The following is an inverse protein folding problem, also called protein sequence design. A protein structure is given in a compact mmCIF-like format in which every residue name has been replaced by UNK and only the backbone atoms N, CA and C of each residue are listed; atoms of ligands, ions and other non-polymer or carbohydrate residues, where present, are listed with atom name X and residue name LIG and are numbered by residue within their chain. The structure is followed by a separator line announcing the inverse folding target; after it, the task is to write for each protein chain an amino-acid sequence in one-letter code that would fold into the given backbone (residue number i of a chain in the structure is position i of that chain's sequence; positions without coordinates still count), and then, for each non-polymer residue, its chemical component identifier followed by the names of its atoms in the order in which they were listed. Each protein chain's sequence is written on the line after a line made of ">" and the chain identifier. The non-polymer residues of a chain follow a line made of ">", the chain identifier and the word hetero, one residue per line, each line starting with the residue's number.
data_IF_501402859452
#
_entry.id   IF_501402859452
#
_cell.length_a   1.000
_cell.length_b   1.000
_cell.length_c   1.000
_cell.angle_alpha   90.00
_cell.angle_beta   90.00
_cell.angle_gamma   90.00
#
_symmetry.space_group_name_H-M   'P 1'
#
loop_
_entity.id
_entity.type
_entity.pdbx_description
1 polymer ?
#
# COMPACT_ATOMS: atom_id res chain seq x y z
N UNK A 1 39.52 31.02 21.61
CA UNK A 1 38.97 31.11 20.24
C UNK A 1 39.74 29.39 19.07
N UNK A 2 40.94 28.90 19.89
CA UNK A 2 41.21 27.78 18.69
C UNK A 2 39.97 26.35 19.17
N UNK A 3 40.43 26.59 20.77
CA UNK A 3 39.07 24.78 21.51
C UNK A 3 37.60 25.74 20.63
N UNK A 4 37.02 26.64 20.21
CA UNK A 4 35.48 26.90 19.79
C UNK A 4 35.79 26.78 18.26
N UNK A 5 36.89 26.86 17.64
CA UNK A 5 36.76 26.14 16.15
C UNK A 5 37.08 24.78 15.89
N UNK A 6 37.59 24.12 16.84
CA UNK A 6 37.61 22.93 16.86
C UNK A 6 36.37 21.94 17.32
N UNK A 7 35.69 22.98 18.54
CA UNK A 7 33.90 22.29 18.77
C UNK A 7 33.46 22.28 17.06
N UNK A 8 33.36 23.75 16.69
CA UNK A 8 32.73 24.12 15.70
C UNK A 8 33.05 22.88 14.76
N UNK A 9 33.95 22.12 14.35
CA UNK A 9 34.60 21.95 13.33
C UNK A 9 33.90 20.59 13.05
N UNK A 10 33.34 20.11 14.44
CA UNK A 10 32.63 18.74 14.15
C UNK A 10 31.50 19.16 14.34
N UNK A 11 30.95 20.33 15.18
CA UNK A 11 29.06 20.19 15.56
C UNK A 11 28.71 20.51 14.18
N UNK A 12 29.54 21.54 13.22
CA UNK A 12 28.58 21.80 11.90
C UNK A 12 28.25 21.04 11.05
N UNK A 13 29.14 19.13 10.90
CA UNK A 13 28.94 18.36 10.21
C UNK A 13 28.42 17.45 10.52
N UNK A 14 27.81 17.34 11.63
CA UNK A 14 26.90 16.06 12.50
C UNK A 14 25.33 17.16 12.49
N UNK A 15 25.08 18.78 12.41
CA UNK A 15 23.92 19.09 12.44
C UNK A 15 23.42 19.01 10.80
N UNK A 16 24.77 18.99 9.81
CA UNK A 16 24.13 18.80 8.48
C UNK A 16 23.97 17.92 7.99
N UNK A 17 24.27 16.82 8.75
CA UNK A 17 24.18 15.08 8.38
C UNK A 17 22.85 15.24 8.98
N UNK A 18 22.71 15.68 10.41
CA UNK A 18 21.38 15.36 11.04
C UNK A 18 20.31 15.91 9.79
N UNK A 19 20.48 17.32 9.55
CA UNK A 19 19.22 18.08 8.50
C UNK A 19 18.89 17.55 7.36
N UNK A 20 20.19 16.40 6.43
CA UNK A 20 19.74 15.89 5.65
C UNK A 20 19.31 14.43 5.71
N UNK A 21 19.10 13.82 7.23
CA UNK A 21 18.73 12.67 7.15
C UNK A 21 16.94 12.71 7.44
N UNK A 22 16.97 14.27 8.28
CA UNK A 22 15.81 14.86 8.86
C UNK A 22 15.10 15.07 7.15
N UNK A 23 15.41 15.43 6.02
CA UNK A 23 14.74 15.64 4.99
C UNK A 23 14.56 14.55 4.16
N UNK A 24 15.57 13.74 3.85
CA UNK A 24 15.31 11.89 3.57
C UNK A 24 14.44 11.41 3.80
N UNK A 25 13.90 11.08 5.53
CA UNK A 25 13.18 10.90 5.75
C UNK A 25 11.64 11.31 5.30
N UNK A 26 11.85 12.79 5.95
CA UNK A 26 10.13 13.62 5.31
C UNK A 26 9.97 13.44 3.75
N UNK A 27 10.79 13.59 2.64
CA UNK A 27 10.46 13.47 1.78
C UNK A 27 11.09 12.42 0.79
N UNK A 28 12.09 11.60 1.00
CA UNK A 28 12.50 10.81 -0.25
C UNK A 28 11.87 9.27 0.57
N UNK A 29 11.83 8.83 1.53
CA UNK A 29 11.38 7.41 2.03
C UNK A 29 11.36 7.19 3.41
N UNK A 30 10.55 6.49 4.02
CA UNK A 30 10.71 5.89 5.77
C UNK A 30 10.52 4.16 5.79
N UNK A 31 11.13 3.86 6.41
CA UNK A 31 11.29 2.35 7.20
C UNK A 31 9.80 1.72 7.49
N UNK A 32 9.77 0.81 6.88
CA UNK A 32 8.44 0.21 7.36
C UNK A 32 8.06 -1.62 7.96
N UNK A 33 7.91 -1.57 8.56
CA UNK A 33 7.65 -2.83 9.09
C UNK A 33 6.36 -3.62 8.70
N UNK A 34 6.41 -4.67 8.38
CA UNK A 34 5.01 -5.36 7.72
C UNK A 34 4.85 -6.06 9.08
N UNK A 35 2.92 -5.70 9.35
CA UNK A 35 2.79 -6.44 10.11
C UNK A 35 1.28 -7.40 9.61
N UNK A 36 1.63 -8.79 10.49
CA UNK A 36 0.25 -9.49 10.05
C UNK A 36 0.70 -10.31 8.26
N UNK A 37 0.07 -11.48 8.01
CA UNK A 37 0.12 -12.30 7.11
C UNK A 37 -0.65 -12.02 5.52
N UNK A 38 -1.48 -10.45 6.00
CA UNK A 38 -2.28 -10.02 4.39
C UNK A 38 -1.79 -9.83 3.36
N UNK A 39 -0.37 -10.02 3.18
CA UNK A 39 0.29 -9.33 1.55
C UNK A 39 1.44 -10.54 1.33
N UNK A 40 0.79 -11.96 2.32
CA UNK A 40 1.76 -12.97 2.05
C UNK A 40 1.63 -13.35 0.37
N UNK A 41 1.92 -14.47 -0.56
CA UNK A 41 3.68 -14.55 0.11
C UNK A 41 4.48 -13.55 -0.17
N UNK A 42 4.19 -12.07 -0.88
CA UNK A 42 4.94 -11.23 -1.60
C UNK A 42 5.78 -10.47 -0.24
N UNK A 43 5.13 -10.29 0.59
CA UNK A 43 5.50 -9.54 1.57
C UNK A 43 5.01 -10.79 3.55
N UNK A 44 6.37 -10.85 3.92
CA UNK A 44 6.13 -11.53 5.29
C UNK A 44 5.70 -10.65 6.59
N UNK A 45 5.37 -11.36 7.55
CA UNK A 45 4.92 -10.88 8.84
C UNK A 45 6.60 -10.18 9.36
N UNK A 46 6.52 -9.45 10.01
CA UNK A 46 7.86 -8.92 10.43
C UNK A 46 8.91 -8.36 9.25
N UNK A 47 8.54 -8.11 7.99
CA UNK A 47 9.81 -7.72 6.86
C UNK A 47 9.82 -6.31 6.99
N UNK A 48 10.86 -5.85 6.70
CA UNK A 48 11.05 -4.65 6.78
C UNK A 48 11.09 -3.99 5.36
N UNK A 49 10.56 -3.33 4.88
CA UNK A 49 10.42 -2.50 3.56
C UNK A 49 10.17 -1.21 3.60
N UNK A 50 10.82 -0.20 2.75
CA UNK A 50 10.88 0.96 2.05
C UNK A 50 9.56 1.57 1.87
N UNK A 51 9.01 2.22 2.21
CA UNK A 51 8.05 3.15 1.36
C UNK A 51 8.82 4.70 1.02
N UNK A 52 8.70 4.26 -0.04
CA UNK A 52 9.26 5.76 -1.37
C UNK A 52 8.72 6.78 -1.84
N UNK A 53 8.50 8.00 -0.93
CA UNK A 53 7.37 8.95 -1.15
C UNK A 53 7.40 9.75 -2.55
N UNK A 54 8.08 9.54 -3.71
CA UNK A 54 7.88 10.24 -5.15
C UNK A 54 7.78 9.65 -5.92
N UNK A 55 7.40 8.16 -5.85
CA UNK A 55 6.87 7.64 -6.66
C UNK A 55 5.81 7.67 -6.79
N UNK A 56 4.86 7.96 -7.84
CA UNK A 56 3.30 7.94 -8.64
C UNK A 56 2.67 6.71 -8.42
N UNK A 57 1.75 6.60 -7.56
CA UNK A 57 0.36 5.17 -7.24
C UNK A 57 0.05 5.09 -8.75
N UNK A 58 -0.02 4.21 -8.79
CA UNK A 58 0.02 3.29 -10.15
C UNK A 58 -1.11 2.07 -10.40
N UNK A 59 -1.31 1.53 -10.88
CA UNK A 59 -1.98 -0.39 -10.79
C UNK A 59 -1.00 -0.92 -10.36
N UNK A 60 -1.52 -1.89 -9.22
CA UNK A 60 -0.56 -3.10 -8.96
C UNK A 60 0.67 -2.34 -8.07
N UNK A 61 0.19 -0.88 -7.44
CA UNK A 61 1.41 -0.66 -6.71
C UNK A 61 0.88 -1.07 -5.69
N UNK A 62 2.53 -1.31 -4.68
CA UNK A 62 2.10 -2.08 -3.38
C UNK A 62 2.31 -0.62 -2.82
N UNK A 63 1.50 -0.24 -1.26
CA UNK A 63 1.30 1.21 -0.84
C UNK A 63 1.57 0.87 0.67
N UNK A 64 2.05 1.82 1.08
CA UNK A 64 1.38 2.07 2.67
C UNK A 64 0.69 3.28 3.01
N UNK A 65 0.59 3.04 3.48
CA UNK A 65 -1.19 4.02 4.18
C UNK A 65 -1.11 4.40 5.36
N UNK A 66 -1.47 5.65 6.36
CA UNK A 66 -2.18 5.36 7.41
C UNK A 66 -4.32 4.58 7.57
N UNK A 67 -4.23 3.64 8.20
CA UNK A 67 -5.23 3.04 8.49
C UNK A 67 -5.98 3.93 9.05
N UNK A 68 -5.99 4.31 10.09
CA UNK A 68 -6.88 5.14 10.81
C UNK A 68 -7.61 6.25 9.96
N UNK A 69 -9.01 6.11 10.42
CA UNK A 69 -9.70 6.36 9.65
C UNK A 69 -11.04 5.86 8.54
N UNK A 70 -9.75 4.74 7.90
CA UNK A 70 -9.99 4.11 6.78
C UNK A 70 -10.56 2.95 7.25
N UNK A 71 -9.90 2.23 8.11
CA UNK A 71 -10.37 0.69 8.68
C UNK A 71 -11.02 0.97 9.99
N UNK A 72 -12.55 0.76 10.17
CA UNK A 72 -13.09 1.51 11.39
C UNK A 72 -12.16 0.44 12.61
N UNK A 73 -11.77 -0.46 12.25
CA UNK A 73 -10.64 -1.06 13.29
C UNK A 73 -9.72 -0.68 13.76
N UNK A 74 -9.23 0.17 13.01
CA UNK A 74 -7.21 0.41 12.97
C UNK A 74 -7.26 1.41 14.15
N UNK A 75 -6.36 1.47 14.64
CA UNK A 75 -6.50 2.56 15.92
C UNK A 75 -5.40 3.44 15.42
N UNK A 76 -5.14 4.45 15.97
CA UNK A 76 -4.07 5.72 15.51
C UNK A 76 -2.95 5.78 15.33
N UNK A 77 -2.46 6.08 14.30
CA UNK A 77 -0.70 5.44 14.39
C UNK A 77 -0.70 4.33 13.55
N UNK A 78 -1.67 3.66 12.97
CA UNK A 78 -1.92 2.35 12.54
C UNK A 78 -1.01 2.21 10.95
N UNK A 79 -0.38 1.57 10.51
CA UNK A 79 0.12 1.70 8.70
C UNK A 79 0.17 0.46 8.16
N UNK A 80 -0.93 0.14 6.99
CA UNK A 80 -1.39 -1.01 6.81
C UNK A 80 -0.21 -0.92 4.96
N UNK A 81 -0.06 -2.32 4.96
CA UNK A 81 0.34 -2.79 3.04
C UNK A 81 -0.59 -3.00 2.58
N UNK A 82 -1.05 -2.71 1.42
CA UNK A 82 -2.03 -3.28 0.06
C UNK A 82 -1.40 -2.61 -1.06
N UNK A 83 -2.01 -3.67 -2.12
CA UNK A 83 -1.87 -3.75 -3.53
C UNK A 83 -3.10 -3.04 -3.86
N UNK A 84 -2.52 -1.89 -4.85
CA UNK A 84 -3.49 -0.91 -5.16
C UNK A 84 -3.63 -1.73 -6.64
N UNK A 85 -5.35 -1.89 -6.75
CA UNK A 85 -6.37 -2.49 -8.09
C UNK A 85 -6.58 -1.65 -8.05
N UNK A 86 -7.26 -0.47 -7.69
CA UNK A 86 -7.84 0.46 -8.99
C UNK A 86 -7.29 1.86 -8.06
N UNK A 87 -7.71 2.85 -9.12
CA UNK A 87 -7.45 4.46 -9.31
C UNK A 87 -8.60 5.18 -9.43
N UNK A 88 -8.71 6.16 -9.13
CA UNK A 88 -10.01 6.94 -9.19
C UNK A 88 -10.54 6.98 -10.81
N UNK A 89 -11.77 6.78 -11.14
CA UNK A 89 -12.63 6.49 -12.07
C UNK A 89 -12.76 4.92 -12.70
N UNK A 90 -12.00 3.90 -11.78
CA UNK A 90 -11.69 2.99 -12.26
C UNK A 90 -12.81 1.84 -12.17
N UNK A 91 -13.80 1.33 -12.55
CA UNK A 91 -14.41 0.31 -12.21
C UNK A 91 -13.99 -1.01 -12.20
N UNK A 92 -14.49 -2.13 -11.26
CA UNK A 92 -13.43 -2.53 -10.25
C UNK A 92 -14.98 -4.02 -10.22
N UNK A 93 -14.51 -5.43 -10.59
CA UNK A 93 -14.95 -6.43 -10.35
C UNK A 93 -14.20 -7.21 -10.41
N UNK A 94 -14.83 -8.33 -9.18
CA UNK A 94 -13.95 -9.81 -9.30
C UNK A 94 -15.25 -10.62 -10.20
N UNK A 95 -14.53 -12.13 -10.78
CA UNK A 95 -15.78 -12.79 -11.63
C UNK A 95 -14.63 -13.87 -11.89
N UNK A 96 -15.15 -15.04 -11.23
CA UNK A 96 -14.16 -16.50 -11.96
C UNK A 96 -12.56 -16.41 -11.53
N UNK A 97 -12.28 -15.96 -10.43
CA UNK A 97 -10.89 -15.71 -10.10
C UNK A 97 -10.22 -14.22 -10.84
N UNK A 98 -10.48 -13.93 -11.73
CA UNK A 98 -10.43 -12.85 -12.01
C UNK A 98 -10.79 -11.59 -11.86
N UNK A 99 -9.67 -10.21 -11.69
CA UNK A 99 -10.10 -9.10 -11.58
C UNK A 99 -9.99 -8.68 -12.90
N UNK A 100 -11.28 -7.65 -13.19
CA UNK A 100 -11.34 -6.47 -14.06
C UNK A 100 -11.21 -5.04 -13.77
N UNK A 101 -10.14 -4.69 -14.24
CA UNK A 101 -10.40 -2.78 -14.32
C UNK A 101 -10.98 -2.27 -15.47
N UNK A 102 -12.08 -1.39 -15.28
CA UNK A 102 -12.41 -0.86 -16.64
C UNK A 102 -12.78 -2.02 -17.97
N UNK A 103 -13.48 -3.31 -17.66
CA UNK A 103 -13.45 -4.56 -18.17
C UNK A 103 -12.21 -5.45 -19.16
N UNK A 104 -10.87 -4.53 -18.67
CA UNK A 104 -9.90 -5.10 -19.23
C UNK A 104 -9.53 -6.49 -17.79
N UNK A 105 -8.82 -7.50 -17.98
CA UNK A 105 -8.66 -8.56 -17.05
C UNK A 105 -7.50 -8.06 -17.05
N UNK A 106 -7.29 -7.82 -15.26
CA UNK A 106 -5.61 -7.84 -14.90
C UNK A 106 -4.92 -8.79 -14.58
N UNK A 107 -3.34 -9.08 -15.00
CA UNK A 107 -2.71 -10.20 -14.87
C UNK A 107 -2.46 -10.60 -12.93
N UNK A 108 -2.30 -11.51 -12.61
CA UNK A 108 -2.27 -11.96 -10.55
C UNK A 108 -1.48 -12.91 -10.49
N UNK A 109 -0.28 -13.22 -11.25
CA UNK A 109 0.06 -14.08 -11.41
C UNK A 109 1.36 -14.26 -10.20
N UNK A 110 0.97 -12.70 -9.52
CA UNK A 110 1.71 -12.85 -7.90
C UNK A 110 1.47 -13.65 -6.61
N UNK A 111 0.09 -14.11 -6.92
CA UNK A 111 -1.05 -14.67 -6.13
C UNK A 111 -1.60 -16.01 -6.91
N UNK A 112 -1.77 -17.24 -5.74
CA UNK A 112 -2.09 -18.69 -6.10
C UNK A 112 -3.05 -18.48 -6.70
N UNK A 113 -3.64 -19.67 -7.57
CA UNK A 113 -5.66 -19.45 -8.42
C UNK A 113 -6.36 -19.64 -6.59
N UNK A 114 -6.06 -20.43 -6.05
CA UNK A 114 -6.60 -20.28 -4.64
C UNK A 114 -7.25 -19.06 -4.06
N UNK A 115 -6.53 -18.04 -4.31
CA UNK A 115 -6.15 -16.49 -3.71
C UNK A 115 -7.10 -15.80 -4.62
N UNK A 116 -6.37 -16.56 -5.81
CA UNK A 116 -7.69 -15.38 -6.84
C UNK A 116 -9.11 -16.05 -7.16
N UNK A 117 -9.46 -17.08 -6.57
CA UNK A 117 -10.47 -17.76 -6.56
C UNK A 117 -11.37 -17.60 -5.27
N UNK A 118 -11.68 -18.48 -4.48
CA UNK A 118 -12.26 -18.66 -2.67
C UNK A 118 -11.75 -17.89 -1.86
N UNK A 119 -10.26 -17.33 -2.32
CA UNK A 119 -9.83 -16.10 -1.46
C UNK A 119 -9.88 -14.39 -1.57
N UNK A 120 -10.84 -14.48 -3.10
CA UNK A 120 -11.48 -13.30 -3.69
C UNK A 120 -12.70 -13.33 -3.58
N UNK A 121 -13.39 -14.36 -4.01
CA UNK A 121 -14.67 -14.42 -4.52
C UNK A 121 -15.25 -13.74 -5.87
N UNK A 122 -16.46 -13.18 -5.64
CA UNK A 122 -16.93 -12.79 -7.06
C UNK A 122 -18.12 -11.38 -6.53
N UNK A 123 -17.83 -10.58 -7.48
CA UNK A 123 -18.37 -9.02 -6.56
C UNK A 123 -17.85 -7.98 -7.61
N UNK A 124 -19.00 -6.98 -7.53
CA UNK A 124 -18.37 -5.93 -8.09
C UNK A 124 -18.67 -4.56 -6.66
N UNK A 125 -17.84 -3.45 -7.41
CA UNK A 125 -18.14 -2.42 -6.45
C UNK A 125 -19.34 -1.64 -5.50
N UNK A 126 -20.55 -2.05 -6.76
CA UNK A 126 -21.79 -2.23 -6.41
C UNK A 126 -22.40 -2.93 -5.26
N UNK A 127 -21.62 -3.87 -5.06
CA UNK A 127 -22.06 -5.37 -4.54
C UNK A 127 -21.88 -5.10 -2.92
N UNK A 128 -20.28 -5.22 -3.33
CA UNK A 128 -19.53 -4.96 -1.54
C UNK A 128 -19.93 -3.44 -1.03
N UNK A 129 -20.17 -2.49 -1.67
CA UNK A 129 -20.14 -1.12 -1.64
C UNK A 129 -21.46 -1.09 -0.38
N UNK A 130 -22.66 -1.82 -0.71
CA UNK A 130 -23.58 -2.14 0.45
C UNK A 130 -23.01 -3.19 1.85
N UNK A 131 -22.23 -3.48 1.59
CA UNK A 131 -22.05 -4.31 3.19
C UNK A 131 -21.20 -3.43 3.84
N UNK A 132 -20.38 -2.48 3.25
CA UNK A 132 -19.34 -1.76 4.22
C UNK A 132 -20.06 -0.73 5.47
N UNK A 133 -19.53 -0.67 6.52
CA UNK A 133 -19.55 -0.03 7.52
C UNK A 133 -20.58 0.96 7.06
N UNK A 134 -21.70 1.54 8.37
CA UNK A 134 -22.15 2.64 8.17
C UNK A 134 -21.77 4.08 8.16
N UNK A 135 -20.56 3.94 8.43
CA UNK A 135 -19.58 4.90 8.53
C UNK A 135 -19.42 5.54 7.39
N UNK A 136 -19.23 4.47 6.62
CA UNK A 136 -18.50 5.02 5.11
C UNK A 136 -19.49 5.24 4.33
N UNK A 137 -19.74 6.51 3.54
CA UNK A 137 -21.22 7.44 2.69
C UNK A 137 -20.91 6.82 1.18
N UNK A 138 -19.90 6.08 1.02
CA UNK A 138 -19.55 5.38 -0.59
C UNK A 138 -20.66 4.80 -0.30
N UNK A 139 -22.28 5.09 -0.72
CA UNK A 139 -22.88 3.64 -0.64
C UNK A 139 -23.64 3.07 -2.50
N UNK A 140 -23.37 1.55 -3.23
CA UNK A 140 -23.77 1.53 -4.33
C UNK A 140 -22.78 2.56 -5.39
N UNK A 141 -21.84 2.47 -4.81
CA UNK A 141 -20.51 3.07 -5.95
C UNK A 141 -20.57 2.14 -7.31
N UNK A 142 -20.10 2.59 -7.81
CA UNK A 142 -19.76 1.86 -9.42
C UNK A 142 -18.14 1.82 -9.92
N UNK A 143 -17.93 3.42 -9.06
CA UNK A 143 -16.57 3.62 -9.77
C UNK A 143 -15.26 3.98 -8.93
N UNK A 144 -14.30 3.63 -8.44
CA UNK A 144 -13.07 4.49 -7.69
C UNK A 144 -13.64 5.87 -7.75
N UNK A 145 -14.17 6.87 -6.33
CA UNK A 145 -13.81 8.10 -6.26
C UNK A 145 -12.85 8.71 -6.58
N UNK A 146 -12.63 10.03 -6.79
CA UNK A 146 -11.79 11.21 -6.98
C UNK A 146 -10.88 10.68 -5.82
N UNK A 147 -9.65 11.39 -6.12
CA UNK A 147 -8.83 11.21 -4.74
C UNK A 147 -8.84 10.13 -3.79
N UNK A 148 -9.35 9.08 -4.65
CA UNK A 148 -9.44 7.68 -3.45
C UNK A 148 -8.96 6.59 -4.52
N UNK A 149 -8.08 5.38 -3.80
CA UNK A 149 -7.79 4.40 -3.73
C UNK A 149 -8.66 2.88 -3.56
N UNK A 150 -8.69 1.84 -4.10
CA UNK A 150 -9.15 0.64 -3.91
C UNK A 150 -8.19 -0.14 -4.00
N UNK A 151 -7.65 -1.00 -2.57
CA UNK A 151 -6.70 -2.22 -2.16
C UNK A 151 -7.06 -3.13 -1.98
N UNK A 152 -6.37 -3.80 -2.46
CA UNK A 152 -6.34 -5.61 -1.53
C UNK A 152 -4.90 -6.04 -1.38
N UNK A 153 -5.12 -7.17 -0.18
CA UNK A 153 -4.09 -7.85 0.01
C UNK A 153 -3.43 -8.49 -0.80
N UNK A 154 -2.73 -9.32 -0.79
CA UNK A 154 -2.25 -10.81 -1.76
C UNK A 154 -2.54 -11.78 -0.93
N UNK A 155 -2.50 -11.98 0.16
CA UNK A 155 -3.25 -13.11 0.85
C UNK A 155 -4.37 -12.79 1.21
N UNK A 156 -5.73 -12.88 -0.33
CA UNK A 156 -7.24 -12.67 -0.39
C UNK A 156 -8.67 -13.26 0.72
N UNK A 157 -7.80 -14.37 1.24
CA UNK A 157 -8.18 -15.15 2.07
C UNK A 157 -8.62 -14.32 3.25
N UNK A 158 -7.50 -13.61 3.94
CA UNK A 158 -7.44 -13.25 5.74
C UNK A 158 -7.14 -11.81 5.36
N UNK A 159 -6.81 -10.89 4.27
CA UNK A 159 -6.86 -9.64 4.33
C UNK A 159 -8.27 -9.03 4.15
N UNK A 160 -8.28 -7.99 5.75
CA UNK A 160 -8.62 -7.04 5.96
C UNK A 160 -8.49 -5.83 4.86
N UNK A 161 -9.38 -5.66 3.85
CA UNK A 161 -9.18 -4.71 2.74
C UNK A 161 -10.20 -3.97 2.35
N UNK A 162 -10.18 -3.26 1.19
CA UNK A 162 -11.34 -2.50 0.43
C UNK A 162 -12.62 -3.42 0.34
N UNK A 163 -12.50 -4.69 0.22
CA UNK A 163 -14.01 -5.33 -0.09
C UNK A 163 -14.72 -4.89 1.41
N UNK A 164 -13.61 -4.97 2.36
CA UNK A 164 -14.92 -4.46 3.96
C UNK A 164 -15.18 -3.70 4.12
N UNK A 165 -13.90 -2.22 4.31
CA UNK A 165 -14.25 -1.14 4.81
C UNK A 165 -14.64 -0.10 3.48
N UNK A 166 -13.64 -0.25 2.27
CA UNK A 166 -13.92 0.86 1.09
C UNK A 166 -12.26 1.04 0.69
N UNK A 167 -12.79 2.35 0.57
CA UNK A 167 -11.51 2.68 -0.40
C UNK A 167 -10.76 3.49 1.06
N UNK A 168 -8.99 3.76 0.10
CA UNK A 168 -8.20 4.20 0.56
C UNK A 168 -7.95 6.12 0.30
N UNK A 169 -7.87 7.18 0.85
CA UNK A 169 -7.72 8.46 0.38
C UNK A 169 -6.12 8.68 0.39
N UNK A 170 -5.70 9.48 -0.76
CA UNK A 170 -4.67 9.62 -1.33
C UNK A 170 -3.75 10.12 -0.41
N UNK A 171 -4.32 11.01 0.26
CA UNK A 171 -3.71 11.65 1.10
C UNK A 171 -2.80 10.81 2.66
N UNK A 172 -3.84 10.02 2.74
CA UNK A 172 -3.29 9.20 3.67
C UNK A 172 -1.98 7.93 3.31
N UNK A 173 -1.52 7.86 1.88
CA UNK A 173 -0.68 7.46 1.25
C UNK A 173 0.62 7.46 1.83
N UNK A 174 1.15 6.94 2.53
CA UNK A 174 2.42 7.43 3.24
C UNK A 174 3.60 7.17 1.90
N UNK A 175 3.65 6.39 1.12
CA UNK A 175 4.52 6.00 0.12
C UNK A 175 4.44 4.70 -0.64
N UNK A 176 4.77 4.74 -1.61
CA UNK A 176 4.88 3.31 -2.61
C UNK A 176 6.19 2.30 -1.94
N UNK A 177 5.50 0.96 -1.71
CA UNK A 177 6.78 0.16 -1.21
C UNK A 177 7.50 -0.40 -2.15
N UNK A 178 8.86 0.05 -1.71
CA UNK A 178 10.50 -0.93 -2.45
C UNK A 178 10.94 -2.03 -1.47
N UNK A 179 10.74 -3.49 -2.06
CA UNK A 179 12.04 -4.26 -1.55
C UNK A 179 13.31 -3.85 -1.83
N UNK A 180 14.26 -3.91 -1.14
CA UNK A 180 15.93 -4.11 -1.70
C UNK A 180 16.37 -5.36 -2.45
N UNK A 181 17.15 -5.18 -2.94
CA UNK A 181 17.71 -6.47 -3.58
C UNK A 181 18.97 -7.25 -2.97
N UNK A 182 19.15 -6.46 -1.39
CA UNK A 182 20.05 -7.15 -0.39
C UNK A 182 19.33 -8.03 0.26
N UNK A 183 17.75 -7.85 0.45
CA UNK A 183 17.16 -8.71 1.74
C UNK A 183 15.91 -9.41 0.50
N UNK A 184 15.77 -9.40 -0.28
CA UNK A 184 14.88 -10.37 -0.81
C UNK A 184 15.40 -10.75 -2.60
N UNK A 185 14.27 -11.78 -3.08
CA UNK A 185 14.45 -13.08 -3.90
C UNK A 185 13.48 -11.91 -5.26
N UNK A 186 14.74 -12.09 -6.15
CA UNK A 186 13.97 -11.78 -7.73
C UNK A 186 12.67 -12.04 -7.86
N UNK A 187 12.21 -12.72 -7.55
CA UNK A 187 10.52 -13.09 -7.94
C UNK A 187 9.73 -12.21 -6.44
N UNK A 188 10.18 -12.18 -5.77
CA UNK A 188 9.67 -11.06 -5.02
C UNK A 188 10.01 -9.47 -4.94
N UNK A 189 10.88 -8.98 -5.56
CA UNK A 189 10.87 -7.95 -5.95
C UNK A 189 10.06 -7.79 -7.51
N UNK A 190 10.28 -8.82 -8.14
CA UNK A 190 9.05 -8.28 -9.27
C UNK A 190 8.09 -8.01 -8.68
N UNK A 191 7.31 -8.99 -8.17
CA UNK A 191 6.05 -8.65 -7.60
C UNK A 191 5.61 -7.36 -7.06
N UNK A 192 6.59 -7.04 -6.02
CA UNK A 192 6.50 -5.73 -5.38
C UNK A 192 6.63 -4.36 -5.82
N UNK A 193 7.83 -4.43 -6.90
CA UNK A 193 8.56 -3.81 -7.61
C UNK A 193 8.14 -2.72 -8.64
N UNK A 194 8.10 -4.24 -9.76
CA UNK A 194 8.18 -3.60 -10.90
C UNK A 194 6.39 -4.57 -12.25
N UNK A 195 5.88 -4.84 -11.23
CA UNK A 195 4.22 -5.49 -11.58
C UNK A 195 3.37 -3.69 -12.19
N UNK A 196 3.67 -2.47 -11.48
CA UNK A 196 3.12 -1.34 -11.75
C UNK A 196 2.86 -0.84 -12.78
N UNK A 197 1.32 -0.25 -13.08
CA UNK A 197 1.77 0.10 -14.69
C UNK A 197 1.01 1.18 -14.56
#
# INVERSE_FOLDING_TARGET
>A
MQKTKEIMSWVVPILIGLAIALVIKAFVFTRVRVDGPSMEPNLTNNEKVVAYKPAKVKHLSVIVFDAYGEDPTAKAHTNYVKRVIGLPGDKIKSKNGYIYVNNKKIKQNFISKSERTSGTGNWTLASISKTWPKSNKNRNVTVVPKGKYFVLGDHRSVSNDSRYWGFVDKDKVVGVVKVPFWTSTKTKRNNVNSLAY
#
